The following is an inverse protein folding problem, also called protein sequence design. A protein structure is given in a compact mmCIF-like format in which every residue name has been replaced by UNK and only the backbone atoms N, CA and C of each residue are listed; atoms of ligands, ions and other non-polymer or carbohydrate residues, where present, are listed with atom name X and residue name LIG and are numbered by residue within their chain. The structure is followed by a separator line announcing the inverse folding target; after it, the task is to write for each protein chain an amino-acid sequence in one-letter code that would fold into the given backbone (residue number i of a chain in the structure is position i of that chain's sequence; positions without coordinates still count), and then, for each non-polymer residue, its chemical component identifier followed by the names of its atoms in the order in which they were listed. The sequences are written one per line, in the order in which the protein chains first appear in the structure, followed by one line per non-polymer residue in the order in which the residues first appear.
data_IF_802887178815
#
_entry.id   IF_802887178815
#
_cell.length_a   1.000
_cell.length_b   1.000
_cell.length_c   1.000
_cell.angle_alpha   90.00
_cell.angle_beta   90.00
_cell.angle_gamma   90.00
#
_symmetry.space_group_name_H-M   'P 1'
#
loop_
_entity.id
_entity.type
_entity.pdbx_description
1 polymer ?
#
# COMPACT_ATOMS: atom_id res chain seq x y z
N UNK A 1 3.03 27.09 -30.64
CA UNK A 1 2.60 27.40 -28.56
C UNK A 1 3.43 26.71 -27.72
N UNK A 2 4.25 28.16 -27.41
CA UNK A 2 5.50 27.61 -26.02
C UNK A 2 4.98 27.68 -25.03
N UNK A 3 4.03 27.49 -24.48
CA UNK A 3 3.18 27.67 -23.25
C UNK A 3 2.66 26.83 -22.28
N UNK A 4 2.26 26.08 -23.57
CA UNK A 4 1.72 24.72 -22.96
C UNK A 4 2.67 23.70 -22.10
N UNK A 5 4.17 23.57 -23.12
CA UNK A 5 4.77 23.24 -22.82
C UNK A 5 5.30 23.10 -21.76
N UNK A 6 5.80 24.63 -21.13
CA UNK A 6 6.68 25.27 -19.82
C UNK A 6 5.65 24.52 -18.72
N UNK A 7 4.41 24.85 -18.84
CA UNK A 7 3.53 24.27 -17.94
C UNK A 7 3.50 22.67 -17.83
N UNK A 8 3.56 21.91 -18.46
CA UNK A 8 3.64 20.06 -18.05
C UNK A 8 4.96 19.76 -18.07
N UNK A 9 6.00 20.88 -18.00
CA UNK A 9 8.02 20.34 -17.69
C UNK A 9 7.33 21.01 -16.22
N UNK A 10 6.69 22.10 -15.84
CA UNK A 10 7.09 22.51 -14.50
C UNK A 10 5.60 21.52 -13.71
N UNK A 11 4.82 21.28 -13.88
CA UNK A 11 3.89 20.14 -13.22
C UNK A 11 4.98 18.75 -12.93
N UNK A 12 5.66 18.31 -14.26
CA UNK A 12 6.24 17.04 -14.42
C UNK A 12 7.41 16.99 -12.95
N UNK A 13 8.08 17.91 -13.23
CA UNK A 13 8.93 18.47 -12.02
C UNK A 13 8.15 18.20 -10.72
N UNK A 14 7.23 19.32 -10.57
CA UNK A 14 6.60 19.57 -9.10
C UNK A 14 6.65 18.09 -8.61
N UNK A 15 5.22 17.19 -9.20
CA UNK A 15 5.24 15.80 -9.25
C UNK A 15 6.47 15.22 -8.38
N UNK A 16 7.66 15.05 -9.54
CA UNK A 16 8.87 13.92 -9.28
C UNK A 16 9.41 14.75 -7.61
N UNK A 17 9.32 15.48 -7.69
CA UNK A 17 10.14 16.25 -5.92
C UNK A 17 9.38 16.02 -4.99
N UNK A 18 7.67 16.03 -5.11
CA UNK A 18 6.63 15.66 -4.43
C UNK A 18 6.49 14.20 -3.93
N UNK A 19 6.89 13.59 -5.13
CA UNK A 19 7.46 12.01 -5.28
C UNK A 19 8.42 11.68 -3.80
N UNK A 20 9.36 12.20 -4.52
CA UNK A 20 10.52 11.65 -3.38
C UNK A 20 10.91 12.86 -2.24
N UNK A 21 10.02 13.73 -1.70
CA UNK A 21 9.92 14.12 -0.87
C UNK A 21 8.85 12.97 0.41
N UNK A 22 7.57 12.70 -0.15
CA UNK A 22 7.13 12.26 0.24
C UNK A 22 7.68 10.53 0.71
N UNK A 23 8.30 10.17 -0.34
CA UNK A 23 8.81 8.81 -0.15
C UNK A 23 9.91 8.35 0.82
N UNK A 24 10.92 9.76 0.96
CA UNK A 24 11.81 10.01 2.04
C UNK A 24 11.04 10.27 3.16
N UNK A 25 10.21 11.16 3.46
CA UNK A 25 9.09 10.81 4.55
C UNK A 25 8.55 9.50 5.16
N UNK A 26 7.99 9.24 4.77
CA UNK A 26 7.69 7.88 5.18
C UNK A 26 8.20 6.85 4.80
N UNK A 27 9.84 6.56 4.69
CA UNK A 27 11.18 5.88 4.44
C UNK A 27 11.46 6.15 6.20
N UNK A 28 11.88 7.32 6.06
CA UNK A 28 11.99 8.09 7.64
C UNK A 28 11.36 7.29 8.61
N UNK A 29 10.08 7.68 8.52
CA UNK A 29 8.85 7.00 9.48
C UNK A 29 9.26 5.69 9.96
N UNK A 30 9.46 4.55 8.53
CA UNK A 30 9.33 3.25 8.75
C UNK A 30 10.53 2.85 9.76
N UNK A 31 12.05 3.59 9.67
CA UNK A 31 12.79 3.26 9.90
C UNK A 31 12.61 3.42 11.59
N UNK A 32 11.95 5.02 11.92
CA UNK A 32 11.75 5.35 13.81
C UNK A 32 10.43 3.80 14.06
N UNK A 33 9.86 3.74 13.46
CA UNK A 33 9.03 2.16 13.76
C UNK A 33 9.46 1.29 13.80
N UNK A 34 10.48 1.01 12.87
CA UNK A 34 11.45 -0.58 12.66
C UNK A 34 12.15 -0.67 14.06
N UNK A 35 12.78 0.64 14.37
CA UNK A 35 13.81 0.48 15.54
C UNK A 35 13.12 0.42 16.78
N UNK A 36 11.83 1.22 17.08
CA UNK A 36 11.17 1.34 18.44
C UNK A 36 10.31 -0.45 18.37
N UNK A 37 9.97 -0.80 17.07
CA UNK A 37 9.30 -2.30 17.17
C UNK A 37 10.14 -3.25 17.77
N UNK A 38 11.72 -2.97 17.36
CA UNK A 38 12.56 -4.12 17.33
C UNK A 38 12.77 -4.22 19.25
N UNK A 39 12.91 -2.49 19.82
CA UNK A 39 13.33 -2.38 21.14
C UNK A 39 12.00 -3.17 22.08
N UNK A 40 10.90 -2.99 21.62
CA UNK A 40 9.24 -3.28 22.42
C UNK A 40 9.54 -5.08 22.44
N UNK A 41 9.76 -5.71 21.25
CA UNK A 41 9.84 -6.62 21.20
C UNK A 41 11.00 -7.83 22.17
N UNK A 42 11.52 -6.61 22.45
CA UNK A 42 12.67 -7.70 22.77
C UNK A 42 12.76 -7.78 24.92
N UNK A 43 11.42 -6.67 24.95
CA UNK A 43 10.79 -6.76 26.28
C UNK A 43 9.70 -7.32 26.76
N UNK A 44 9.24 -8.11 25.69
CA UNK A 44 7.65 -8.84 25.21
C UNK A 44 7.59 -9.94 25.77
N UNK A 45 6.83 -10.53 26.48
CA UNK A 45 6.69 -12.01 26.87
C UNK A 45 5.85 -12.57 25.97
N UNK A 46 6.66 -13.81 25.16
CA UNK A 46 6.64 -14.65 23.88
C UNK A 46 5.39 -15.68 24.36
N UNK A 47 5.12 -16.21 25.82
CA UNK A 47 4.17 -16.99 26.32
C UNK A 47 2.85 -16.61 25.91
N UNK A 48 2.65 -15.60 25.26
CA UNK A 48 1.03 -14.72 25.19
C UNK A 48 0.98 -14.81 23.81
N UNK A 49 0.05 -15.52 23.29
CA UNK A 49 -0.37 -15.32 22.23
C UNK A 49 -0.51 -13.65 21.45
N UNK A 50 -0.84 -12.52 22.55
CA UNK A 50 -1.36 -11.25 21.99
C UNK A 50 -0.04 -10.74 21.61
N UNK A 51 1.31 -11.42 22.20
CA UNK A 51 2.92 -10.61 21.28
C UNK A 51 2.67 -11.59 20.02
N UNK A 52 2.11 -12.51 19.27
CA UNK A 52 1.85 -13.21 18.23
C UNK A 52 1.24 -11.94 17.48
N UNK A 53 -0.04 -11.78 17.78
CA UNK A 53 -0.66 -10.83 17.40
C UNK A 53 -0.44 -9.44 16.80
N UNK A 54 0.62 -8.70 18.00
CA UNK A 54 1.36 -7.79 17.90
C UNK A 54 2.58 -7.37 16.88
N UNK A 55 3.21 -8.75 17.28
CA UNK A 55 4.06 -9.12 16.15
C UNK A 55 3.53 -8.88 14.59
N UNK A 56 3.02 -9.76 14.41
CA UNK A 56 2.47 -10.16 13.06
C UNK A 56 1.88 -8.37 12.10
N UNK A 57 0.75 -8.12 13.50
CA UNK A 57 0.76 -6.71 12.97
C UNK A 57 1.56 -5.43 12.57
N UNK A 58 2.84 -5.54 13.24
CA UNK A 58 4.04 -4.49 13.16
C UNK A 58 4.82 -4.98 11.71
N UNK A 59 5.17 -6.33 11.80
CA UNK A 59 5.44 -6.93 10.25
C UNK A 59 4.53 -6.38 9.16
N UNK A 60 3.00 -6.55 9.47
CA UNK A 60 2.25 -6.01 8.16
C UNK A 60 2.40 -4.42 7.83
N UNK A 61 2.37 -3.77 9.00
CA UNK A 61 2.70 -2.46 9.21
C UNK A 61 4.02 -1.85 8.56
N UNK A 62 4.95 -2.70 8.24
CA UNK A 62 6.06 -2.11 7.60
C UNK A 62 5.94 -2.71 6.18
N UNK A 63 5.36 -3.59 5.59
CA UNK A 63 5.15 -4.44 4.61
C UNK A 63 4.46 -3.30 3.97
N UNK A 64 3.22 -2.62 3.92
CA UNK A 64 1.65 -1.50 3.70
C UNK A 64 3.45 -0.54 3.39
N UNK A 65 4.25 -0.38 4.39
CA UNK A 65 4.86 1.57 4.17
C UNK A 65 5.95 1.21 3.04
N UNK A 66 6.58 -0.23 3.09
CA UNK A 66 7.31 -0.41 2.05
C UNK A 66 6.51 -0.63 0.23
N UNK A 67 5.50 -1.01 0.35
CA UNK A 67 4.49 -1.53 -1.03
C UNK A 67 3.92 -0.15 -1.18
N UNK A 68 3.15 0.88 -0.75
CA UNK A 68 3.25 2.63 -0.38
C UNK A 68 4.29 3.56 -0.86
N UNK A 69 5.88 3.24 -0.21
CA UNK A 69 7.03 3.81 -0.70
C UNK A 69 7.06 3.07 -2.83
N UNK A 70 7.31 2.15 -2.97
CA UNK A 70 7.09 1.74 -3.82
C UNK A 70 6.13 1.77 -4.71
N UNK A 71 4.65 1.93 -4.56
CA UNK A 71 3.82 2.64 -5.22
C UNK A 71 3.85 3.94 -5.79
N UNK A 72 4.47 4.64 -4.62
CA UNK A 72 5.19 6.07 -4.99
C UNK A 72 5.73 6.52 -5.88
N UNK A 73 7.09 5.62 -6.06
CA UNK A 73 7.83 5.60 -6.89
C UNK A 73 7.51 4.88 -8.30
N UNK A 74 6.68 3.82 -8.39
CA UNK A 74 6.69 3.25 -9.61
C UNK A 74 5.66 3.56 -10.68
N UNK A 75 4.11 3.81 -9.53
CA UNK A 75 3.26 4.34 -10.41
C UNK A 75 2.42 3.36 -10.61
N UNK A 76 2.62 1.99 -10.29
CA UNK A 76 1.71 0.88 -10.73
C UNK A 76 1.03 0.72 -10.09
N UNK A 77 -0.74 0.85 -10.79
CA UNK A 77 -2.04 0.73 -9.91
C UNK A 77 -2.33 -0.54 -9.49
N UNK A 78 -1.55 -1.79 -9.86
CA UNK A 78 -1.55 -3.05 -9.25
C UNK A 78 -1.22 -3.04 -8.04
N UNK A 79 0.14 -2.34 -7.91
CA UNK A 79 0.72 -2.31 -6.57
C UNK A 79 -0.66 -1.59 -5.31
N UNK A 80 -1.50 -0.46 -5.91
CA UNK A 80 -2.67 -0.08 -4.80
C UNK A 80 -3.34 -1.03 -4.48
N UNK A 81 -3.34 -1.62 -5.73
CA UNK A 81 -4.54 -3.30 -5.04
C UNK A 81 -3.79 -4.15 -3.96
N UNK A 82 -2.62 -4.23 -4.56
CA UNK A 82 -2.00 -5.41 -3.32
C UNK A 82 -2.19 -4.55 -2.10
N UNK A 83 -1.16 -3.67 -1.78
CA UNK A 83 -1.87 -2.64 -0.51
C UNK A 83 -3.02 -2.83 -0.11
N UNK A 84 -4.00 -2.28 -0.56
CA UNK A 84 -5.23 -2.27 -0.28
C UNK A 84 -5.90 -3.88 0.33
N UNK A 85 -5.69 -4.57 -0.36
CA UNK A 85 -6.08 -6.23 0.12
C UNK A 85 -5.06 -6.79 1.63
N UNK A 86 -3.96 -5.97 1.66
CA UNK A 86 -2.99 -6.47 2.76
C UNK A 86 -3.32 -5.36 3.59
N UNK A 87 -4.00 -4.11 3.58
CA UNK A 87 -4.54 -3.01 5.09
C UNK A 87 -5.96 -3.85 5.11
N UNK A 88 -6.97 -4.24 4.31
CA UNK A 88 -8.14 -5.16 4.78
C UNK A 88 -7.41 -6.56 5.68
N UNK A 89 -6.63 -7.41 5.32
CA UNK A 89 -5.84 -8.20 5.79
C UNK A 89 -5.53 -8.17 7.32
N UNK A 90 -5.18 -7.40 7.50
CA UNK A 90 -4.13 -6.27 8.62
C UNK A 90 -5.87 -5.95 9.76
N UNK A 91 -6.73 -5.31 9.02
CA UNK A 91 -7.87 -4.64 9.77
C UNK A 91 -8.36 -5.85 10.75
N UNK A 92 -8.86 -7.15 9.53
CA UNK A 92 -9.69 -8.42 9.92
C UNK A 92 -8.57 -9.12 11.05
N UNK A 93 -7.47 -8.84 11.29
CA UNK A 93 -6.80 -9.66 12.34
C UNK A 93 -7.06 -8.80 14.25
N UNK A 94 -7.63 -7.85 13.71
CA UNK A 94 -8.49 -7.91 15.03
C UNK A 94 -8.79 -8.48 16.42
N UNK A 95 -8.72 -8.88 17.25
CA UNK A 95 -9.67 -9.42 17.69
C UNK A 95 -11.14 -8.92 18.11
N UNK A 96 -11.19 -7.79 18.20
CA UNK A 96 -12.61 -7.01 18.33
C UNK A 96 -13.10 -6.44 17.28
N UNK A 97 -13.27 -7.34 16.22
CA UNK A 97 -14.47 -7.00 15.20
C UNK A 97 -15.70 -7.89 15.65
N UNK A 98 -16.66 -7.37 15.07
CA UNK A 98 -17.75 -7.32 14.78
C UNK A 98 -17.98 -8.48 13.66
N UNK A 99 -18.74 -9.50 13.58
CA UNK A 99 -19.14 -10.17 12.48
C UNK A 99 -19.07 -9.69 10.89
N UNK A 100 -20.25 -8.17 11.64
CA UNK A 100 -20.53 -7.38 10.17
C UNK A 100 -19.30 -6.64 9.84
N UNK A 101 -18.17 -6.04 10.75
CA UNK A 101 -17.23 -5.97 10.14
C UNK A 101 -16.31 -6.37 9.40
N UNK A 102 -15.88 -7.58 9.79
CA UNK A 102 -16.03 -9.03 9.18
C UNK A 102 -16.06 -9.35 7.54
N UNK A 103 -17.16 -9.18 7.59
CA UNK A 103 -18.42 -9.15 6.35
C UNK A 103 -18.13 -8.01 5.33
N UNK A 104 -17.90 -7.04 5.83
CA UNK A 104 -17.87 -5.40 4.69
C UNK A 104 -15.97 -5.60 4.33
N UNK A 105 -14.95 -6.09 5.24
CA UNK A 105 -14.34 -6.34 4.82
C UNK A 105 -13.86 -7.37 3.63
N UNK A 106 -14.49 -8.23 3.67
CA UNK A 106 -14.37 -9.71 2.63
C UNK A 106 -15.26 -9.44 1.26
N UNK A 107 -16.30 -8.17 1.49
CA UNK A 107 -16.71 -7.96 0.52
C UNK A 107 -15.82 -6.26 -0.11
N UNK A 108 -14.94 -5.81 0.16
CA UNK A 108 -14.64 -4.79 0.15
C UNK A 108 -12.96 -5.49 -0.66
N UNK A 109 -12.72 -6.46 0.40
CA UNK A 109 -11.24 -7.27 -0.69
C UNK A 109 -11.78 -7.96 -1.72
N UNK A 110 -13.16 -8.53 -2.31
CA UNK A 110 -13.94 -9.52 -3.19
C UNK A 110 -13.94 -7.97 -4.42
N UNK A 111 -14.05 -6.75 -4.64
CA UNK A 111 -14.84 -5.78 -5.31
C UNK A 111 -13.34 -5.49 -5.29
N UNK A 112 -12.43 -5.11 -4.80
CA UNK A 112 -10.68 -4.68 -5.07
C UNK A 112 -10.03 -5.73 -5.69
N UNK A 113 -10.57 -6.97 -5.70
CA UNK A 113 -9.56 -8.24 -6.33
C UNK A 113 -10.24 -8.62 -8.23
N UNK A 114 -11.82 -8.24 -7.91
CA UNK A 114 -12.68 -7.72 -9.48
C UNK A 114 -11.97 -6.75 -9.78
N UNK A 115 -11.85 -5.45 -9.32
CA UNK A 115 -11.11 -4.60 -9.86
C UNK A 115 -9.68 -4.83 -10.46
N UNK A 116 -8.97 -4.83 -10.13
CA UNK A 116 -7.97 -5.89 -10.64
C UNK A 116 -8.03 -6.39 -11.78
N UNK A 117 -8.68 -7.30 -11.74
CA UNK A 117 -8.49 -7.87 -12.96
C UNK A 117 -9.50 -7.53 -14.10
N UNK A 118 -10.44 -6.38 -13.84
CA UNK A 118 -10.94 -5.46 -14.66
C UNK A 118 -10.11 -4.76 -15.66
N UNK A 119 -8.80 -3.85 -14.55
CA UNK A 119 -7.96 -3.17 -15.11
C UNK A 119 -7.14 -3.76 -15.99
N UNK A 120 -6.99 -4.95 -15.53
CA UNK A 120 -5.33 -5.91 -16.03
C UNK A 120 -6.03 -6.25 -17.18
N UNK A 121 -7.65 -6.31 -17.52
CA UNK A 121 -8.01 -6.89 -18.97
C UNK A 121 -7.91 -6.04 -19.75
N UNK A 122 -7.84 -4.51 -19.53
CA UNK A 122 -8.23 -3.53 -20.51
C UNK A 122 -7.44 -2.90 -21.00
N UNK A 123 -6.05 -3.00 -20.16
CA UNK A 123 -4.82 -2.42 -20.77
C UNK A 123 -4.35 -3.82 -21.75
N UNK A 124 -4.52 -4.87 -21.87
CA UNK A 124 -3.85 -5.83 -22.42
C UNK A 124 -5.15 -5.73 -23.77
N UNK A 125 -6.97 -5.43 -23.76
CA UNK A 125 -7.21 -4.55 -25.33
C UNK A 125 -7.01 -3.62 -26.02
N UNK A 126 -6.16 -2.62 -25.11
CA UNK A 126 -5.56 -1.58 -25.77
C UNK A 126 -4.52 -1.67 -26.78
N UNK A 127 -3.63 -2.34 -26.19
CA UNK A 127 -2.47 -3.07 -26.62
C UNK A 127 -2.47 -3.63 -28.46
N UNK A 128 -3.91 -4.41 -28.56
CA UNK A 128 -4.39 -5.68 -29.71
C UNK A 128 -5.14 -4.57 -30.49
N UNK A 129 -5.74 -3.60 -30.09
CA UNK A 129 -6.06 -2.53 -30.79
C UNK A 129 -5.32 -1.52 -31.56
N UNK A 130 -4.20 -1.31 -30.84
CA UNK A 130 -3.57 -0.37 -31.55
C UNK A 130 -2.01 -1.09 -32.58
N UNK A 131 -2.49 -2.01 -32.70
CA UNK A 131 -1.38 -3.08 -33.65
C UNK A 131 -2.30 -3.63 -34.85
N UNK A 132 -3.56 -2.93 -34.80
CA UNK A 132 -4.21 -3.20 -36.56
C UNK A 132 -4.73 -1.85 -37.17
#
# INVERSE_FOLDING_TARGET
MPRVAKVSELLRRVTLWSERILAISIMMGMAVFFYGSLTMMGTEDWSHVDSLYDLINRILLLVICLELIRTLLTHELEAVLELLAFVVARKTMKPDLTVIDILLCSISFVILLAARKFLSRKENQSEIAEDR
#
